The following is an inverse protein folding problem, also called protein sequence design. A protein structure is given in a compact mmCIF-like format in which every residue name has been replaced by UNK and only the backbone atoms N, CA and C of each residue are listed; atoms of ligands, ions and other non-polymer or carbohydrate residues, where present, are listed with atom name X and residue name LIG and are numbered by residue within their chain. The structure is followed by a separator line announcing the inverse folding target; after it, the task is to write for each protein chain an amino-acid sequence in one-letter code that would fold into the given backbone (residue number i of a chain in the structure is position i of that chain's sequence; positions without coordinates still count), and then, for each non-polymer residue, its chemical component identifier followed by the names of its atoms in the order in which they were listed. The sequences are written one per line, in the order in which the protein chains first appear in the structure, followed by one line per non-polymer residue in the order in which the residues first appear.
data_IF_732377446212
#
_entry.id   IF_732377446212
#
_cell.length_a   1.000
_cell.length_b   1.000
_cell.length_c   1.000
_cell.angle_alpha   90.00
_cell.angle_beta   90.00
_cell.angle_gamma   90.00
#
_symmetry.space_group_name_H-M   'P 1'
#
loop_
_entity.id
_entity.type
_entity.pdbx_description
1 polymer ?
#
# COMPACT_ATOMS: atom_id res chain seq x y z
N UNK A 1 -17.65 7.19 2.09
CA UNK A 1 -17.63 6.73 1.06
C UNK A 1 -18.37 7.63 -0.07
N UNK A 2 -17.52 7.88 -1.14
CA UNK A 2 -18.10 8.58 -2.58
C UNK A 2 -18.92 7.33 -3.21
N UNK A 3 -18.54 6.61 -3.54
CA UNK A 3 -18.87 5.51 -4.52
C UNK A 3 -19.50 4.15 -3.65
N UNK A 4 -20.19 3.52 -4.38
CA UNK A 4 -21.45 2.42 -4.08
C UNK A 4 -19.93 1.46 -3.66
N UNK A 5 -20.37 0.18 -3.21
CA UNK A 5 -19.53 -1.05 -2.57
C UNK A 5 -20.28 -2.30 -3.87
N UNK A 6 -19.52 -2.10 -5.41
CA UNK A 6 -19.93 -2.61 -6.82
C UNK A 6 -19.36 -3.85 -6.68
N UNK A 7 -18.11 -4.02 -6.11
CA UNK A 7 -17.53 -5.64 -5.92
C UNK A 7 -17.86 -6.11 -4.67
N UNK A 8 -17.42 -7.74 -4.98
CA UNK A 8 -17.62 -8.46 -3.42
C UNK A 8 -16.80 -8.08 -2.46
N UNK A 9 -15.13 -7.63 -3.02
CA UNK A 9 -14.12 -6.97 -2.50
C UNK A 9 -14.31 -6.02 -1.42
N UNK A 10 -14.77 -4.96 -2.31
CA UNK A 10 -15.35 -3.57 -1.91
C UNK A 10 -16.81 -4.01 -0.79
N UNK A 11 -17.60 -4.63 -0.93
CA UNK A 11 -18.72 -4.98 0.05
C UNK A 11 -17.49 -5.86 1.31
N UNK A 12 -17.08 -6.74 1.34
CA UNK A 12 -16.16 -6.84 2.62
C UNK A 12 -15.64 -6.26 3.42
N UNK A 13 -14.42 -5.42 2.29
CA UNK A 13 -14.10 -4.27 3.23
C UNK A 13 -14.84 -3.24 4.06
N UNK A 14 -15.70 -3.25 3.16
CA UNK A 14 -17.20 -1.91 4.32
C UNK A 14 -18.07 -2.07 5.20
N UNK A 15 -18.26 -3.20 5.18
CA UNK A 15 -19.36 -4.45 6.01
C UNK A 15 -19.56 -4.02 7.24
N UNK A 16 -18.23 -3.73 8.40
CA UNK A 16 -18.79 -3.72 9.52
C UNK A 16 -18.72 -1.73 9.57
N UNK A 17 -18.61 -1.20 8.62
CA UNK A 17 -17.80 0.35 8.67
C UNK A 17 -18.43 1.44 7.78
N UNK A 18 -19.08 2.52 8.25
CA UNK A 18 -19.65 3.83 8.11
C UNK A 18 -18.61 4.42 6.68
N UNK A 19 -17.42 4.68 7.29
CA UNK A 19 -16.56 5.20 6.24
C UNK A 19 -15.11 4.62 6.99
N UNK A 20 -14.13 4.82 5.44
CA UNK A 20 -12.56 4.72 5.96
C UNK A 20 -12.05 5.36 6.86
N UNK A 21 -11.99 4.61 7.67
CA UNK A 21 -11.41 4.72 9.34
C UNK A 21 -9.79 4.63 9.13
N UNK A 22 -9.08 5.89 9.27
CA UNK A 22 -7.23 6.15 9.42
C UNK A 22 -6.82 6.17 7.95
N UNK A 23 -7.49 6.79 7.26
CA UNK A 23 -7.40 7.46 5.87
C UNK A 23 -6.09 8.69 5.92
N UNK A 24 -4.97 7.92 6.60
CA UNK A 24 -4.06 9.24 6.90
C UNK A 24 -2.95 8.78 5.94
N UNK A 25 -2.39 9.84 5.26
CA UNK A 25 -1.69 10.02 4.50
C UNK A 25 0.37 10.22 5.11
N UNK A 26 1.20 10.07 5.15
CA UNK A 26 2.58 10.35 5.08
C UNK A 26 2.67 11.80 4.57
N UNK A 27 3.16 13.10 5.19
CA UNK A 27 3.07 14.13 4.47
C UNK A 27 4.84 14.04 4.24
N UNK A 28 4.88 14.33 2.89
CA UNK A 28 6.29 13.96 2.38
C UNK A 28 6.87 15.50 1.50
N UNK A 29 8.09 15.72 1.91
CA UNK A 29 8.61 17.27 1.52
C UNK A 29 8.56 17.32 0.13
N UNK A 30 8.48 18.64 -0.32
CA UNK A 30 8.31 18.91 -1.72
C UNK A 30 9.26 18.23 -2.59
N UNK A 31 10.80 17.96 -2.73
CA UNK A 31 11.42 17.06 -3.86
C UNK A 31 11.23 15.71 -3.53
N UNK A 32 10.61 15.25 -2.62
CA UNK A 32 10.16 13.49 -2.84
C UNK A 32 8.63 13.86 -3.41
N UNK A 33 7.78 14.78 -3.52
CA UNK A 33 6.84 14.64 -4.23
C UNK A 33 6.89 15.07 -6.16
N UNK A 34 8.20 15.34 -6.07
CA UNK A 34 8.75 16.25 -7.48
C UNK A 34 8.91 14.69 -8.22
N UNK A 35 9.62 14.06 -7.36
CA UNK A 35 9.91 12.46 -7.65
C UNK A 35 9.28 11.78 -8.67
N UNK A 36 7.83 11.90 -7.57
CA UNK A 36 6.61 11.14 -7.78
C UNK A 36 6.10 11.46 -9.40
N UNK A 37 6.52 12.69 -10.05
CA UNK A 37 5.88 13.14 -11.00
C UNK A 37 6.35 12.49 -11.97
N UNK A 38 7.16 11.86 -12.14
CA UNK A 38 8.33 11.33 -13.11
C UNK A 38 8.06 9.95 -13.48
N UNK A 39 6.95 9.51 -12.17
CA UNK A 39 6.91 7.77 -12.16
C UNK A 39 6.06 7.53 -12.62
N UNK A 40 5.68 7.19 -13.91
CA UNK A 40 4.88 6.28 -14.66
C UNK A 40 4.12 5.33 -13.99
N UNK A 41 2.85 4.56 -13.86
CA UNK A 41 2.32 3.63 -13.83
C UNK A 41 2.95 2.24 -13.86
N UNK A 42 3.14 1.52 -13.19
CA UNK A 42 3.83 0.31 -12.73
C UNK A 42 5.32 0.82 -13.03
N UNK A 43 5.88 2.08 -12.81
CA UNK A 43 6.92 2.56 -12.56
C UNK A 43 7.51 2.61 -11.18
N UNK A 44 8.86 3.15 -11.29
CA UNK A 44 9.75 2.61 -10.02
C UNK A 44 10.93 4.13 -10.23
N UNK A 45 11.88 4.16 -9.06
CA UNK A 45 13.05 5.15 -8.96
C UNK A 45 13.59 5.73 -9.94
N UNK A 46 13.96 4.50 -11.22
CA UNK A 46 14.65 4.42 -12.24
C UNK A 46 13.43 5.66 -13.64
N UNK A 47 12.49 5.63 -13.11
CA UNK A 47 11.68 6.89 -13.77
C UNK A 47 12.34 7.97 -13.67
N UNK A 48 13.18 8.33 -12.36
CA UNK A 48 13.43 9.52 -11.80
C UNK A 48 14.81 10.42 -12.76
N UNK A 49 14.75 11.71 -12.82
CA UNK A 49 15.95 11.69 -13.20
C UNK A 49 17.40 12.09 -12.37
N UNK A 50 18.31 11.69 -12.92
CA UNK A 50 19.29 11.85 -12.14
C UNK A 50 19.57 12.43 -11.01
N UNK A 51 19.14 13.98 -12.12
CA UNK A 51 19.05 15.44 -11.24
C UNK A 51 18.69 15.54 -10.09
N UNK A 52 17.31 14.31 -9.49
CA UNK A 52 16.62 14.76 -8.66
C UNK A 52 16.98 13.78 -7.24
N UNK A 53 18.16 12.32 -7.71
CA UNK A 53 18.56 11.66 -7.50
C UNK A 53 19.78 11.80 -6.37
N UNK A 54 20.25 12.49 -6.55
CA UNK A 54 21.41 13.31 -6.20
C UNK A 54 21.94 13.22 -4.41
N UNK A 55 21.05 12.50 -3.49
CA UNK A 55 21.34 12.65 -2.33
C UNK A 55 20.94 11.06 -1.99
N UNK A 56 20.91 10.05 -3.35
CA UNK A 56 21.21 9.07 -2.90
C UNK A 56 22.58 8.66 -3.65
N UNK A 57 23.77 8.30 -2.22
CA UNK A 57 25.03 7.81 -2.79
C UNK A 57 25.09 6.72 -3.56
N UNK A 58 24.10 5.91 -3.31
CA UNK A 58 24.36 4.49 -4.32
C UNK A 58 23.24 4.02 -4.89
N UNK A 59 22.59 4.57 -5.94
CA UNK A 59 22.16 3.95 -6.88
C UNK A 59 22.14 2.24 -7.46
N UNK A 60 22.90 1.92 -7.54
CA UNK A 60 23.19 0.46 -8.05
C UNK A 60 22.87 -0.89 -7.40
N UNK A 61 22.74 -0.47 -6.24
CA UNK A 61 22.17 -1.31 -5.26
C UNK A 61 20.63 -1.30 -4.40
N UNK A 62 19.59 -0.23 -5.83
CA UNK A 62 18.12 -0.10 -5.10
C UNK A 62 17.45 -0.76 -6.36
N UNK A 63 16.83 -1.57 -5.33
CA UNK A 63 15.89 -2.89 -5.95
C UNK A 63 14.74 -1.35 -6.39
N UNK A 64 13.97 -2.37 -6.93
CA UNK A 64 12.75 -1.89 -8.33
C UNK A 64 11.67 -1.18 -7.26
N UNK A 65 11.59 -2.37 -5.78
CA UNK A 65 10.38 -1.70 -4.99
C UNK A 65 10.37 -0.67 -4.64
N UNK A 66 11.85 0.47 -4.74
CA UNK A 66 11.62 1.73 -3.92
C UNK A 66 11.06 2.61 -4.87
N UNK A 67 10.40 4.16 -4.79
CA UNK A 67 9.48 4.74 -5.44
C UNK A 67 9.11 3.68 -6.29
N UNK A 68 8.07 2.42 -5.85
CA UNK A 68 6.95 1.68 -6.80
C UNK A 68 5.63 2.35 -7.02
N UNK A 69 5.18 3.25 -7.77
CA UNK A 69 4.12 3.67 -8.23
C UNK A 69 2.69 2.46 -8.95
N UNK A 70 1.80 2.49 -8.40
CA UNK A 70 1.05 1.04 -8.13
C UNK A 70 0.32 1.37 -9.88
N UNK A 71 -0.01 0.16 -10.37
CA UNK A 71 -0.24 0.25 -11.73
C UNK A 71 -1.81 -0.41 -11.71
N UNK A 72 -3.13 0.26 -11.74
CA UNK A 72 -4.16 0.08 -11.61
C UNK A 72 -4.67 -0.98 -11.97
N UNK A 73 -4.16 -1.36 -13.36
CA UNK A 73 -4.59 -2.46 -14.38
C UNK A 73 -3.52 -3.87 -13.90
N UNK A 74 -2.89 -3.98 -12.80
CA UNK A 74 -2.28 -4.82 -12.60
C UNK A 74 -2.56 -5.35 -10.75
N UNK A 75 -2.33 -6.84 -10.63
CA UNK A 75 -2.35 -7.07 -8.84
C UNK A 75 -1.29 -5.66 -8.47
N UNK A 76 -1.53 -5.70 -7.04
CA UNK A 76 -0.81 -4.89 -6.41
C UNK A 76 0.72 -5.51 -6.12
N UNK A 77 1.48 -5.22 -5.81
CA UNK A 77 2.83 -5.83 -5.54
C UNK A 77 2.36 -6.08 -4.04
N UNK A 78 3.82 -6.55 -3.40
CA UNK A 78 3.54 -7.28 -1.79
C UNK A 78 4.15 -6.11 -1.18
N UNK A 79 3.54 -5.94 0.23
CA UNK A 79 3.31 -4.63 0.94
C UNK A 79 4.33 -5.60 2.10
N UNK A 80 6.13 -5.25 1.76
CA UNK A 80 6.58 -5.86 2.64
C UNK A 80 6.90 -4.00 3.68
N UNK A 81 8.30 -3.75 3.51
CA UNK A 81 8.58 -2.66 4.17
C UNK A 81 7.80 -0.87 3.80
N UNK A 82 6.06 -1.44 4.08
CA UNK A 82 5.56 -0.04 3.29
C UNK A 82 6.25 1.35 3.82
N UNK A 83 6.70 1.38 4.97
CA UNK A 83 7.61 2.87 5.49
C UNK A 83 8.48 2.96 4.81
N UNK A 84 9.52 2.19 4.08
CA UNK A 84 10.59 2.41 3.53
C UNK A 84 10.66 2.38 2.20
N UNK A 85 9.54 1.37 1.03
CA UNK A 85 9.43 1.32 -0.18
C UNK A 85 8.96 2.51 -0.52
N UNK A 86 8.05 3.17 -0.06
CA UNK A 86 7.53 4.51 -0.32
C UNK A 86 6.69 4.52 -1.80
N UNK A 87 5.95 3.14 -1.41
CA UNK A 87 4.31 2.52 -2.52
C UNK A 87 3.73 4.19 -2.78
N UNK A 88 3.98 4.22 -4.12
CA UNK A 88 3.30 5.63 -4.48
C UNK A 88 1.44 5.66 -5.26
N UNK A 89 0.70 6.30 -4.72
CA UNK A 89 -0.96 6.23 -5.19
C UNK A 89 -0.84 5.67 -6.82
N UNK A 90 -1.84 4.85 -7.52
CA UNK A 90 -1.43 4.99 -9.29
C UNK A 90 -2.08 6.43 -9.46
N UNK A 91 -2.94 7.49 -9.15
CA UNK A 91 -3.05 8.39 -10.20
C UNK A 91 -3.08 9.64 -9.02
N UNK A 92 -2.39 9.97 -8.04
CA UNK A 92 -1.82 10.86 -7.32
C UNK A 92 -0.19 10.21 -6.91
N UNK A 93 0.54 11.64 -6.80
CA UNK A 93 1.56 12.08 -6.80
C UNK A 93 2.02 12.44 -5.16
N UNK A 94 1.35 11.00 -4.64
CA UNK A 94 1.53 10.68 -3.21
C UNK A 94 1.79 8.97 -2.87
N UNK A 95 2.50 8.98 -1.32
CA UNK A 95 2.45 7.60 -1.08
C UNK A 95 1.17 7.01 -0.49
N UNK A 96 0.56 6.14 -0.66
CA UNK A 96 -0.79 5.01 -0.23
C UNK A 96 -0.92 5.95 1.35
N UNK A 97 -1.98 6.01 1.30
CA UNK A 97 -2.43 6.55 2.66
C UNK A 97 -2.16 4.90 3.50
N UNK A 98 -2.60 5.08 5.00
CA UNK A 98 -2.95 3.75 5.56
C UNK A 98 -4.02 2.91 5.40
N UNK A 99 -4.85 3.04 5.12
CA UNK A 99 -6.52 2.77 5.13
C UNK A 99 -5.55 2.19 3.18
N UNK A 100 -5.16 2.78 2.33
CA UNK A 100 -5.18 1.92 1.20
C UNK A 100 -4.33 0.64 1.24
N UNK A 101 -3.16 0.68 2.23
CA UNK A 101 -2.53 -0.10 2.60
C UNK A 101 -2.89 -1.10 3.01
N UNK A 102 -3.84 -0.71 4.11
CA UNK A 102 -4.78 -1.68 4.79
C UNK A 102 -5.46 -2.46 3.42
N UNK A 103 -5.98 -1.97 3.06
CA UNK A 103 -7.30 -2.64 2.42
C UNK A 103 -6.43 -3.54 1.02
N UNK A 104 -4.76 -3.38 0.48
CA UNK A 104 -4.26 -3.96 -0.24
C UNK A 104 -3.86 -5.33 0.58
N UNK A 105 -3.56 -4.86 1.57
CA UNK A 105 -3.20 -6.51 2.33
C UNK A 105 -5.04 -6.88 3.28
N UNK A 106 -6.28 -6.78 2.62
CA UNK A 106 -7.49 -7.09 2.93
C UNK A 106 -7.87 -6.91 4.18
N UNK A 107 -7.94 -6.05 4.62
CA UNK A 107 -7.73 -5.84 6.59
C UNK A 107 -9.07 -4.85 6.18
N UNK A 108 -10.60 -4.67 6.52
CA UNK A 108 -11.38 -4.60 6.42
C UNK A 108 -11.79 -2.95 7.13
N UNK A 109 -12.18 -2.19 6.50
CA UNK A 109 -11.93 -0.50 7.18
C UNK A 109 -12.45 -0.64 8.35
N UNK A 110 -12.95 -1.27 9.09
CA UNK A 110 -13.25 -1.14 10.76
C UNK A 110 -12.19 -1.41 11.83
N UNK A 111 -11.43 -2.26 11.00
CA UNK A 111 -10.09 -2.84 11.64
C UNK A 111 -9.37 -1.12 11.76
N UNK A 112 -8.66 -1.43 13.27
CA UNK A 112 -8.04 0.15 13.98
C UNK A 112 -6.68 -0.33 13.95
N UNK A 113 -5.92 0.17 14.00
CA UNK A 113 -4.32 0.13 13.97
C UNK A 113 -3.94 0.99 15.24
N UNK A 114 -3.17 0.39 16.64
CA UNK A 114 -2.82 1.70 17.13
C UNK A 114 -1.62 2.21 17.12
N UNK A 115 -1.11 3.48 18.28
CA UNK A 115 -0.12 3.71 17.95
C UNK A 115 0.28 4.51 16.79
N UNK A 116 1.60 5.29 16.77
CA UNK A 116 2.30 6.32 15.88
C UNK A 116 1.93 5.94 14.53
N UNK A 117 1.85 7.04 13.73
CA UNK A 117 1.40 6.43 11.99
C UNK A 117 2.51 5.57 11.80
N UNK A 118 3.99 5.33 11.94
CA UNK A 118 5.38 4.60 11.63
C UNK A 118 5.06 3.27 12.18
N UNK A 119 4.31 3.06 13.12
CA UNK A 119 3.95 1.37 14.15
C UNK A 119 2.72 1.20 13.15
N UNK A 120 1.62 1.85 12.74
CA UNK A 120 0.72 1.32 11.94
C UNK A 120 1.00 0.93 10.82
N UNK A 121 1.57 1.84 10.27
CA UNK A 121 2.95 1.26 8.89
C UNK A 121 3.45 -0.31 8.48
N UNK A 122 3.82 -0.43 10.11
CA UNK A 122 4.52 -1.08 10.50
C UNK A 122 3.94 -2.61 10.33
N UNK A 123 2.77 -2.68 11.29
CA UNK A 123 1.23 -3.39 11.35
C UNK A 123 1.41 -4.04 10.40
N UNK A 124 0.98 -3.09 9.36
CA UNK A 124 0.13 -3.87 7.85
C UNK A 124 1.44 -4.19 7.35
N UNK A 125 2.45 -4.06 7.11
CA UNK A 125 3.61 -4.69 6.42
C UNK A 125 3.75 -5.89 6.60
N UNK A 126 3.63 -5.98 8.07
CA UNK A 126 4.40 -7.89 8.66
C UNK A 126 3.03 -8.14 8.91
N UNK A 127 1.87 -7.95 8.36
CA UNK A 127 0.58 -8.82 8.49
C UNK A 127 0.47 -10.04 7.61
N UNK A 128 -0.01 -11.04 7.79
CA UNK A 128 -0.46 -11.61 7.05
C UNK A 128 -1.89 -11.38 6.20
N UNK A 129 -1.87 -11.24 5.18
CA UNK A 129 -3.69 -10.73 4.35
C UNK A 129 -4.72 -11.36 5.32
N UNK A 130 -5.82 -11.18 6.01
CA UNK A 130 -7.04 -11.67 6.55
C UNK A 130 -7.37 -12.73 5.44
N UNK A 131 -7.57 -12.45 4.29
CA UNK A 131 -8.51 -13.30 3.05
C UNK A 131 -7.65 -14.11 3.16
N UNK A 132 -5.92 -13.71 2.59
CA UNK A 132 -4.96 -14.90 2.65
C UNK A 132 -5.11 -16.11 3.95
N UNK A 133 -5.18 -15.65 5.15
CA UNK A 133 -4.86 -16.76 6.35
C UNK A 133 -6.91 -17.62 6.07
N UNK A 134 -7.77 -16.88 5.60
CA UNK A 134 -8.65 -17.43 5.58
C UNK A 134 -8.82 -18.52 4.89
N UNK A 135 -8.50 -18.46 3.67
CA UNK A 135 -8.02 -18.90 2.05
C UNK A 135 -7.24 -20.28 2.75
N UNK A 136 -6.63 -20.01 3.43
CA UNK A 136 -5.15 -21.29 4.32
C UNK A 136 -5.78 -22.43 4.95
N UNK A 137 -6.33 -21.53 6.13
CA UNK A 137 -7.52 -22.51 7.07
C UNK A 137 -8.58 -22.98 6.70
N UNK A 138 -9.27 -22.74 5.87
CA UNK A 138 -10.33 -23.17 5.52
C UNK A 138 -9.83 -24.88 4.36
N UNK A 139 -8.85 -24.68 3.98
CA UNK A 139 -8.09 -26.06 3.42
C UNK A 139 -7.90 -26.75 4.21
N UNK A 140 -7.00 -26.09 5.23
CA UNK A 140 -6.24 -26.82 6.67
C UNK A 140 -7.91 -27.93 7.35
N UNK A 141 -8.63 -27.43 7.58
CA UNK A 141 -10.11 -27.80 8.39
C UNK A 141 -10.28 -29.02 7.27
N UNK A 142 -10.60 -28.43 5.88
CA UNK A 142 -11.21 -30.02 5.11
C UNK A 142 -10.26 -30.82 4.88
N UNK A 143 -9.03 -30.83 5.37
CA UNK A 143 -8.10 -31.80 5.41
C UNK A 143 -7.97 -32.63 7.22
N UNK A 144 -8.65 -31.95 7.60
CA UNK A 144 -8.60 -32.32 9.00
C UNK A 144 -9.58 -33.40 9.76
N UNK A 145 -10.16 -33.51 8.59
CA UNK A 145 -11.99 -34.12 8.59
C UNK A 145 -11.74 -35.54 7.87
#
# INVERSE_FOLDING_TARGET
YTKKADTSYLRIMREKAKAPLQNLVSRNKEYVVERYKHIKHGGNWQDIPSELMQNYSNTKNMHSGIYKRLDPSQPSVVIANYRKSMLIHPYENRGLSLREAARLQSFPDHVIFEGPLSYKQQQIGNAVPPLLAKAIFQEIVKLSI
#
